data_IF_127755704286
#
_entry.id   IF_127755704286
#
_cell.length_a   1.000
_cell.length_b   1.000
_cell.length_c   1.000
_cell.angle_alpha   90.00
_cell.angle_beta   90.00
_cell.angle_gamma   90.00
#
_symmetry.space_group_name_H-M   'P 1'
#
loop_
_entity.id
_entity.type
_entity.pdbx_description
1 polymer ?
#
# COMPACT_ATOMS: atom_id res chain seq x y z
N UNK A 1 6.15 22.26 -14.28
CA UNK A 1 5.39 21.83 -13.10
C UNK A 1 5.71 20.67 -12.84
N UNK A 2 5.25 20.42 -11.20
CA UNK A 2 6.27 19.31 -10.93
C UNK A 2 4.87 18.09 -11.32
N UNK A 3 5.77 16.91 -12.31
CA UNK A 3 4.40 15.63 -12.38
C UNK A 3 4.51 15.28 -10.74
N UNK A 4 2.84 14.66 -10.42
CA UNK A 4 2.01 14.15 -9.99
C UNK A 4 1.78 13.08 -10.01
N UNK A 5 1.92 11.93 -9.25
CA UNK A 5 1.87 10.61 -9.75
C UNK A 5 0.31 10.67 -9.09
N UNK A 6 -0.31 9.28 -10.18
CA UNK A 6 -1.77 9.32 -9.97
C UNK A 6 -1.79 7.94 -8.89
N UNK A 7 -3.07 8.62 -8.10
CA UNK A 7 -3.61 7.20 -6.75
C UNK A 7 -4.71 6.78 -7.40
N UNK A 8 -5.18 5.84 -6.97
CA UNK A 8 -6.84 5.33 -7.45
C UNK A 8 -7.13 4.17 -6.52
N UNK A 9 -7.94 4.27 -5.85
CA UNK A 9 -8.58 2.85 -5.00
C UNK A 9 -10.09 3.36 -4.64
N UNK A 10 -10.49 1.97 -4.71
CA UNK A 10 -11.53 1.64 -4.07
C UNK A 10 -12.18 1.38 -2.62
N UNK A 11 -10.92 1.20 -1.94
CA UNK A 11 -10.94 1.00 -0.60
C UNK A 11 -10.81 2.67 0.24
N UNK A 12 -11.25 2.89 1.31
CA UNK A 12 -10.77 4.06 1.55
C UNK A 12 -9.77 3.73 2.95
N UNK A 13 -9.66 2.94 3.03
CA UNK A 13 -8.32 2.62 4.18
C UNK A 13 -7.16 2.27 3.32
N UNK A 14 -7.44 1.13 2.27
CA UNK A 14 -6.03 1.44 1.52
C UNK A 14 -5.64 2.59 0.70
N UNK A 15 -6.68 3.18 0.29
CA UNK A 15 -6.67 4.56 -0.36
C UNK A 15 -5.80 5.49 0.79
N UNK A 16 -6.41 5.91 2.21
CA UNK A 16 -5.33 6.15 3.02
C UNK A 16 -4.10 5.66 3.16
N UNK A 17 -3.66 4.80 3.61
CA UNK A 17 -2.33 3.86 3.34
C UNK A 17 -1.63 4.47 2.37
N UNK A 18 -2.00 4.59 1.10
CA UNK A 18 -1.44 4.71 0.12
C UNK A 18 -0.70 6.30 0.13
N UNK A 19 -1.79 7.04 0.43
CA UNK A 19 -1.67 8.59 0.76
C UNK A 19 -0.63 8.69 1.40
N UNK A 20 -0.18 8.15 2.96
CA UNK A 20 0.22 8.51 3.87
C UNK A 20 1.48 8.10 3.81
N UNK A 21 2.11 6.97 2.60
CA UNK A 21 3.08 5.95 2.26
C UNK A 21 3.54 6.54 1.18
N UNK A 22 2.95 7.40 0.51
CA UNK A 22 3.40 9.14 -0.81
C UNK A 22 4.19 10.08 -0.03
N UNK A 23 3.39 10.29 1.19
CA UNK A 23 3.81 11.63 1.78
C UNK A 23 5.48 11.27 2.81
N UNK A 24 5.37 9.91 3.84
CA UNK A 24 6.62 9.80 4.30
C UNK A 24 7.47 9.60 3.36
N UNK A 25 7.14 9.09 1.70
CA UNK A 25 8.38 8.89 0.41
C UNK A 25 8.49 9.81 0.00
N UNK A 26 7.67 11.14 0.68
CA UNK A 26 8.16 12.44 -0.04
C UNK A 26 7.70 12.83 -2.18
N UNK A 27 6.97 12.14 -2.26
CA UNK A 27 5.91 12.09 -3.33
C UNK A 27 4.79 12.86 -3.32
N UNK A 28 4.74 13.44 -4.57
CA UNK A 28 3.96 14.31 -4.78
C UNK A 28 2.29 13.38 -5.33
N UNK A 29 1.01 13.39 -4.94
CA UNK A 29 0.13 12.83 -6.06
C UNK A 29 -0.95 13.64 -6.08
N UNK A 30 -2.07 12.90 -7.12
CA UNK A 30 -3.33 13.53 -7.15
C UNK A 30 -4.26 11.90 -7.05
N UNK A 31 -5.76 12.11 -6.50
CA UNK A 31 -6.51 11.19 -7.07
C UNK A 31 -6.85 11.42 -8.65
N UNK A 32 -6.62 9.88 -9.09
CA UNK A 32 -6.99 9.36 -10.81
C UNK A 32 -7.80 8.47 -10.73
N UNK A 33 -8.75 8.57 -11.25
CA UNK A 33 -9.90 7.30 -11.07
C UNK A 33 -9.64 6.03 -12.37
N UNK A 34 -9.74 5.37 -12.55
CA UNK A 34 -9.42 4.07 -13.67
C UNK A 34 -7.57 3.64 -13.47
N UNK A 35 -7.25 3.76 -12.75
CA UNK A 35 -6.00 3.05 -13.42
C UNK A 35 -5.43 1.48 -12.87
N UNK A 36 -7.27 0.53 -12.88
CA UNK A 36 -7.00 -0.33 -13.15
C UNK A 36 -7.65 -1.10 -11.53
N UNK A 37 -8.18 -0.27 -10.49
CA UNK A 37 -8.74 -0.70 -9.50
C UNK A 37 -10.08 -1.43 -10.23
N UNK A 38 -10.27 -1.31 -11.27
CA UNK A 38 -11.32 -2.31 -12.03
C UNK A 38 -11.06 -3.86 -11.96
N UNK A 39 -9.44 -3.81 -11.54
CA UNK A 39 -9.08 -5.59 -11.79
C UNK A 39 -9.02 -6.02 -10.24
N UNK A 40 -9.77 -5.86 -9.68
CA UNK A 40 -9.94 -6.00 -8.01
C UNK A 40 -8.77 -5.79 -7.39
N UNK A 41 -8.06 -4.75 -7.66
CA UNK A 41 -6.96 -3.84 -7.09
C UNK A 41 -7.53 -3.14 -6.34
N UNK A 42 -7.34 -3.40 -4.90
CA UNK A 42 -7.83 -2.14 -3.61
C UNK A 42 -7.69 -0.65 -3.88
N UNK A 43 -6.06 -0.66 -4.33
CA UNK A 43 -5.12 0.46 -4.53
C UNK A 43 -4.49 0.21 -5.82
N UNK A 44 -4.31 1.50 -7.30
CA UNK A 44 -3.63 1.11 -7.71
C UNK A 44 -2.55 2.87 -7.74
N UNK A 45 -1.17 2.68 -8.15
CA UNK A 45 -0.89 3.74 -8.36
C UNK A 45 -0.19 4.28 -10.01
N UNK A 46 -0.26 5.19 -10.49
CA UNK A 46 0.86 5.08 -11.70
C UNK A 46 1.73 6.51 -10.98
N UNK A 47 2.79 5.44 -11.19
CA UNK A 47 4.36 6.20 -11.28
C UNK A 47 5.31 6.34 -12.38
N UNK A 48 5.13 7.72 -12.76
CA UNK A 48 6.08 7.74 -14.05
C UNK A 48 5.76 7.03 -15.06
N UNK A 49 4.40 6.29 -15.03
CA UNK A 49 3.47 5.91 -16.04
C UNK A 49 4.20 4.13 -15.70
N UNK A 50 4.75 3.73 -14.64
CA UNK A 50 4.26 2.40 -14.19
C UNK A 50 3.04 2.37 -13.44
N UNK A 51 2.42 1.04 -13.92
CA UNK A 51 1.23 1.31 -13.02
C UNK A 51 1.34 0.24 -12.31
N UNK A 52 1.42 0.36 -10.82
CA UNK A 52 1.53 -0.99 -9.93
C UNK A 52 0.05 -1.08 -9.33
N UNK A 53 -0.19 -2.40 -9.38
CA UNK A 53 -1.97 -3.16 -8.55
C UNK A 53 -1.32 -3.60 -7.42
N UNK A 54 -1.98 -3.41 -6.40
CA UNK A 54 -2.21 -4.10 -5.13
C UNK A 54 -1.67 -3.05 -4.11
N UNK A 55 -1.40 -2.92 -3.03
CA UNK A 55 -0.72 -2.35 -1.78
C UNK A 55 0.10 -3.01 -1.29
N UNK A 56 0.46 -4.56 -1.40
CA UNK A 56 1.98 -4.71 -0.92
C UNK A 56 3.02 -4.62 -1.93
N UNK A 57 2.43 -4.45 -3.43
CA UNK A 57 3.35 -4.32 -4.28
C UNK A 57 3.87 -2.74 -4.31
N UNK A 58 2.66 -1.98 -4.37
CA UNK A 58 2.88 -0.25 -4.10
C UNK A 58 4.33 -0.49 -2.52
N UNK A 59 3.53 -0.56 -1.72
CA UNK A 59 4.93 -0.80 -0.50
C UNK A 59 5.95 -1.04 -0.56
N UNK A 60 6.27 -2.16 -0.99
CA UNK A 60 7.46 -2.95 -1.42
C UNK A 60 8.11 -2.17 -2.69
N UNK A 61 7.56 -1.63 -3.55
CA UNK A 61 8.13 -1.18 -4.38
C UNK A 61 8.63 0.27 -3.62
N UNK A 62 7.95 1.26 -2.94
CA UNK A 62 8.29 2.57 -2.71
C UNK A 62 9.58 2.02 -1.82
N UNK A 63 9.32 1.00 -0.87
CA UNK A 63 10.39 0.65 -0.01
C UNK A 63 11.89 0.37 -0.54
N UNK A 64 11.88 -0.30 -1.94
CA UNK A 64 13.18 -0.61 -2.68
C UNK A 64 13.73 0.55 -3.36
N UNK A 65 12.93 1.03 -3.84
CA UNK A 65 13.12 3.15 -4.50
C UNK A 65 13.56 4.01 -4.25
N UNK A 66 12.90 4.08 -2.63
CA UNK A 66 13.40 4.97 -1.59
C UNK A 66 12.92 4.69 -0.26
N UNK A 67 14.45 3.63 -0.18
CA UNK A 67 14.51 3.24 0.97
C UNK A 67 14.56 4.24 2.06
N UNK A 68 14.99 5.66 2.53
CA UNK A 68 14.92 6.50 3.32
C UNK A 68 13.95 7.27 3.02
N UNK A 69 12.74 7.76 3.92
CA UNK A 69 12.94 6.95 5.07
C UNK A 69 12.19 6.09 5.01
N UNK A 70 12.48 4.92 6.01
CA UNK A 70 12.33 3.32 6.11
C UNK A 70 11.07 3.28 6.31
N UNK A 71 9.90 2.48 5.80
CA UNK A 71 8.97 2.00 6.29
C UNK A 71 8.89 1.24 7.61
N UNK A 72 10.08 0.40 7.45
CA UNK A 72 10.60 -0.12 8.42
C UNK A 72 11.39 0.09 9.66
N UNK A 73 11.47 0.93 10.73
CA UNK A 73 12.39 1.36 11.02
C UNK A 73 13.06 0.70 12.44
N UNK A 74 12.52 -0.32 12.56
CA UNK A 74 13.30 -1.58 13.39
C UNK A 74 13.93 -2.71 13.21
N UNK A 75 13.65 -2.55 11.86
CA UNK A 75 14.53 -3.62 10.87
C UNK A 75 13.02 -4.49 10.21
N UNK A 76 12.27 -4.84 11.32
CA UNK A 76 11.39 -5.74 11.07
C UNK A 76 10.42 -5.91 9.53
N UNK A 77 10.51 -6.21 8.57
CA UNK A 77 9.37 -6.00 7.39
C UNK A 77 8.14 -6.79 7.58
N UNK A 78 8.09 -7.99 8.16
CA UNK A 78 7.26 -9.10 8.23
C UNK A 78 5.57 -8.69 8.87
N UNK A 79 6.51 -7.87 10.40
CA UNK A 79 5.01 -7.52 11.43
C UNK A 79 4.29 -6.69 10.52
N UNK A 80 4.75 -5.51 10.03
CA UNK A 80 3.49 -4.18 9.31
C UNK A 80 3.24 -4.79 8.23
N UNK A 81 3.54 -6.08 7.48
CA UNK A 81 3.03 -6.33 5.81
C UNK A 81 2.37 -7.03 6.86
N UNK A 82 2.50 -8.22 7.63
CA UNK A 82 1.05 -9.16 8.31
C UNK A 82 0.29 -8.09 8.70
N UNK A 83 0.22 -6.95 8.81
CA UNK A 83 -0.85 -5.67 9.07
C UNK A 83 -1.65 -5.81 8.04
N UNK A 84 -0.95 -5.44 7.35
CA UNK A 84 -1.62 -4.94 6.17
C UNK A 84 -2.83 -6.10 5.41
N UNK A 85 -2.40 -7.53 5.56
CA UNK A 85 -3.40 -8.53 5.38
C UNK A 85 -3.96 -8.76 6.55
N UNK A 86 -4.07 -8.71 7.90
CA UNK A 86 -4.84 -8.89 8.43
C UNK A 86 -5.80 -7.84 8.81
N UNK A 87 -5.46 -6.67 7.99
CA UNK A 87 -6.65 -5.65 7.89
C UNK A 87 -7.84 -6.36 7.05
N UNK A 88 -7.42 -7.03 6.17
CA UNK A 88 -7.92 -7.47 4.73
C UNK A 88 -8.93 -7.92 5.21
N UNK A 89 -8.51 -9.68 6.00
CA UNK A 89 -8.74 -10.63 6.40
C UNK A 89 -10.41 -10.55 7.65
N UNK A 90 -9.84 -9.42 8.44
CA UNK A 90 -10.64 -9.20 9.47
C UNK A 90 -12.07 -8.54 8.88
N UNK A 91 -11.62 -7.27 7.91
CA UNK A 91 -13.09 -6.96 7.49
C UNK A 91 -13.89 -8.31 6.28
N UNK A 92 -13.70 -8.95 5.89
CA UNK A 92 -14.52 -10.33 5.50
C UNK A 92 -14.96 -11.49 6.35
N UNK A 93 -14.71 -11.32 7.71
CA UNK A 93 -15.58 -12.08 9.03
C UNK A 93 -16.72 -12.29 8.94
N UNK A 94 -17.48 -13.01 9.01
CA UNK A 94 -19.20 -12.56 9.22
C UNK A 94 -19.33 -12.81 10.18
N UNK A 95 -19.20 -13.35 11.62
CA UNK A 95 -19.50 -13.45 12.82
C UNK A 95 -19.07 -12.19 13.81
N UNK A 96 -17.69 -11.09 13.31
CA UNK A 96 -17.67 -10.32 14.29
C UNK A 96 -18.65 -8.84 13.93
N UNK A 97 -19.00 -7.50 14.76
CA UNK A 97 -19.60 -6.62 14.76
C UNK A 97 -18.29 -5.63 14.08
N UNK A 98 -18.41 -4.95 13.05
CA UNK A 98 -17.38 -3.60 13.06
C UNK A 98 -16.69 -3.39 14.47
N UNK A 99 -17.82 -3.04 15.15
CA UNK A 99 -17.32 -2.19 15.83
C UNK A 99 -16.27 -3.01 17.00
N UNK A 100 -16.81 -4.36 17.15
CA UNK A 100 -15.86 -5.32 17.62
C UNK A 100 -14.54 -5.60 17.84
N UNK A 101 -14.09 -6.10 16.08
CA UNK A 101 -13.17 -5.50 15.18
C UNK A 101 -12.47 -4.44 15.45
N UNK A 102 -12.75 -3.24 15.49
CA UNK A 102 -12.30 -2.27 15.71
C UNK A 102 -12.02 -1.81 17.58
N UNK A 103 -12.80 -2.43 18.18
CA UNK A 103 -12.22 -2.45 19.42
C UNK A 103 -11.19 -3.32 20.35
N UNK A 104 -11.25 -3.94 19.51
CA UNK A 104 -9.99 -5.47 19.51
C UNK A 104 -8.91 -4.89 18.76
N UNK A 105 -8.62 -4.37 17.52
CA UNK A 105 -7.82 -3.59 16.86
C UNK A 105 -7.37 -2.38 18.09
N UNK A 106 -7.67 -1.43 18.34
CA UNK A 106 -7.25 -0.86 19.00
C UNK A 106 -7.09 -0.78 20.74
N UNK A 107 -7.50 -2.17 20.88
CA UNK A 107 -6.68 -2.10 21.90
C UNK A 107 -5.35 -3.03 22.03
N UNK A 108 -5.18 -3.55 20.81
CA UNK A 108 -3.97 -4.35 20.50
C UNK A 108 -2.75 -2.92 20.18
N UNK A 109 -3.14 -2.10 19.00
CA UNK A 109 -2.08 -0.74 19.59
C UNK A 109 -2.04 -0.50 20.86
N UNK A 110 -3.13 -0.25 21.95
CA UNK A 110 -3.49 0.65 22.89
C UNK A 110 -2.28 -0.70 23.94
N UNK A 111 -1.92 -1.66 23.25
CA UNK A 111 -1.25 -2.51 24.26
C UNK A 111 0.38 -1.87 23.77
N UNK A 112 0.63 -2.01 22.97
CA UNK A 112 1.88 -1.35 22.13
C UNK A 112 2.64 -0.72 22.65
N UNK A 113 1.61 0.54 22.54
CA UNK A 113 2.19 2.10 23.07
C UNK A 113 1.67 2.26 24.58
N UNK A 114 1.96 1.05 25.38
CA UNK A 114 1.60 1.33 27.24
C UNK A 114 2.82 1.15 27.53
N UNK A 115 4.10 1.22 26.36
CA UNK A 115 5.87 1.39 27.00
C UNK A 115 6.10 2.08 26.79
N UNK A 116 5.22 3.63 26.44
CA UNK A 116 5.64 4.98 25.93
C UNK A 116 6.30 5.25 25.12
N UNK A 117 6.64 4.11 24.28
CA UNK A 117 7.10 4.44 22.66
C UNK A 117 6.71 5.63 21.80
N UNK A 118 6.95 6.10 20.73
CA UNK A 118 6.39 7.37 19.89
C UNK A 118 5.50 6.90 18.92
N UNK A 119 6.07 5.48 18.12
CA UNK A 119 5.04 5.24 17.47
C UNK A 119 5.48 3.65 17.43
N UNK A 120 4.44 2.66 16.87
CA UNK A 120 4.50 1.21 16.94
C UNK A 120 5.63 -0.07 17.00
N UNK A 121 5.98 1.00 16.35
CA UNK A 121 8.20 0.33 15.83
C UNK A 121 8.84 1.08 16.86
N UNK A 122 8.46 1.99 17.04
CA UNK A 122 9.74 2.53 18.31
C UNK A 122 9.38 4.01 18.21
N UNK A 123 10.81 4.73 17.75
CA UNK A 123 10.84 6.58 18.25
C UNK A 123 10.68 6.80 16.40
N UNK A 124 10.52 6.24 15.62
CA UNK A 124 10.30 6.76 14.14
C UNK A 124 9.11 6.06 13.73
N UNK A 125 8.28 7.29 12.67
CA UNK A 125 6.76 6.31 12.38
C UNK A 125 6.98 5.95 11.30
N UNK A 126 6.72 4.67 11.43
CA UNK A 126 6.93 3.37 10.19
C UNK A 126 5.09 2.80 9.75
N UNK A 127 4.93 1.89 8.82
CA UNK A 127 4.36 1.22 8.34
C UNK A 127 2.81 0.63 9.08
N UNK A 128 3.40 0.20 10.37
CA UNK A 128 2.52 -0.57 11.43
C UNK A 128 1.82 0.80 11.89
N UNK A 129 2.40 1.71 11.92
CA UNK A 129 0.99 3.19 12.31
C UNK A 129 0.55 3.94 11.25
N UNK A 130 1.08 3.31 10.34
CA UNK A 130 0.42 4.04 9.04
C UNK A 130 -0.89 3.04 9.15
N UNK A 131 -1.27 2.22 8.73
CA UNK A 131 -1.71 1.21 8.68
C UNK A 131 -2.87 0.50 9.66
N UNK A 132 -2.46 0.85 10.77
CA UNK A 132 -3.36 1.03 11.73
C UNK A 132 -4.30 2.21 11.97
N UNK A 133 -3.32 3.63 11.48
CA UNK A 133 -3.89 4.46 11.81
C UNK A 133 -5.08 5.26 10.71
N UNK A 134 -4.62 4.65 9.68
CA UNK A 134 -5.65 4.66 7.92
C UNK A 134 -6.76 4.09 8.18
N UNK A 135 -6.84 2.82 9.05
CA UNK A 135 -8.12 2.31 9.54
C UNK A 135 -8.76 2.48 10.76
N UNK A 136 -8.21 3.05 11.77
CA UNK A 136 -8.71 3.90 13.11
C UNK A 136 -9.03 5.57 13.17
N UNK A 137 -8.48 6.27 11.84
CA UNK A 137 -8.93 7.42 11.71
C UNK A 137 -10.07 7.70 11.10
N UNK A 138 -10.49 6.64 10.71
CA UNK A 138 -12.31 7.05 10.24
C UNK A 138 -13.26 7.46 11.29
N UNK A 139 -13.92 8.31 10.68
CA UNK A 139 -14.91 9.32 11.56
C UNK A 139 -16.36 8.28 11.90
N UNK A 140 -16.20 6.68 11.48
CA UNK A 140 -17.44 6.06 12.42
C UNK A 140 -16.79 5.44 13.45
N UNK A 141 -15.34 5.44 13.84
CA UNK A 141 -14.23 4.54 14.36
C UNK A 141 -13.82 5.40 15.43
N UNK A 142 -13.85 6.81 14.89
CA UNK A 142 -12.75 7.38 16.06
C UNK A 142 -12.59 7.38 17.70
N UNK A 143 -14.70 7.68 17.90
CA UNK A 143 -14.69 7.75 19.52
C UNK A 143 -14.63 7.14 20.41
N UNK A 144 -14.24 5.41 19.25
CA UNK A 144 -14.90 3.80 20.40
C UNK A 144 -13.15 3.71 20.03
N UNK A 145 -11.92 3.92 19.96
CA UNK A 145 -10.74 4.06 20.63
C UNK A 145 -9.77 5.10 21.09
N UNK A 146 -10.54 6.45 21.33
CA UNK A 146 -10.66 7.66 21.85
C UNK A 146 -10.74 7.09 23.30
N UNK A 147 -11.32 6.38 23.83
CA UNK A 147 -11.83 5.83 24.90
C UNK A 147 -10.38 4.95 25.75
N UNK A 148 -9.25 4.57 25.04
CA UNK A 148 -8.29 4.42 25.25
C UNK A 148 -6.89 5.34 25.32
N UNK A 149 -6.61 5.59 26.65
CA UNK A 149 -5.81 6.96 27.04
C UNK A 149 -4.35 7.60 25.78
N UNK A 150 -3.96 6.07 25.98
CA UNK A 150 -2.83 6.16 25.90
C UNK A 150 -3.12 6.63 23.77
N UNK A 151 -3.97 5.97 23.31
CA UNK A 151 -4.16 6.04 21.64
C UNK A 151 -4.21 7.40 21.41
N UNK A 152 -4.94 8.34 22.13
CA UNK A 152 -5.04 9.97 21.87
C UNK A 152 -3.98 10.99 21.57
N UNK A 153 -2.77 10.72 22.31
CA UNK A 153 -1.46 11.41 21.77
C UNK A 153 -0.70 10.75 20.76
N UNK A 154 -0.72 9.53 20.72
CA UNK A 154 -0.36 8.68 19.62
C UNK A 154 -0.94 9.09 17.79
N UNK A 155 -2.78 9.05 18.18
CA UNK A 155 -3.50 9.40 16.94
C UNK A 155 -2.92 10.97 16.46
N UNK A 156 -2.84 12.08 17.54
CA UNK A 156 -2.55 13.60 17.30
C UNK A 156 -1.01 13.30 16.45
N UNK A 157 0.01 12.33 17.26
CA UNK A 157 1.14 12.65 16.35
C UNK A 157 0.98 11.98 14.79
N UNK A 158 0.44 11.40 14.99
CA UNK A 158 0.08 10.35 13.43
C UNK A 158 -0.61 11.82 12.64
N UNK A 159 -1.91 12.29 12.95
CA UNK A 159 -1.70 13.37 12.28
C UNK A 159 -0.77 14.39 11.84
N UNK A 160 -0.48 14.92 12.78
CA UNK A 160 0.68 15.79 13.12
C UNK A 160 2.34 15.54 11.51
N UNK A 161 2.19 14.43 11.69
CA UNK A 161 3.23 14.05 11.10
C UNK A 161 2.72 13.62 9.43
N UNK A 162 1.91 13.13 9.54
CA UNK A 162 1.10 13.40 7.48
C UNK A 162 0.96 14.00 7.19
N UNK A 163 0.76 15.23 7.98
CA UNK A 163 0.30 17.02 7.69
C UNK A 163 1.57 17.29 7.27
N UNK A 164 2.24 16.92 8.15
CA UNK A 164 3.83 17.54 8.01
C UNK A 164 4.21 17.32 6.67
N UNK A 165 4.40 16.23 6.50
CA UNK A 165 4.68 14.97 5.36
C UNK A 165 4.06 15.78 4.01
N UNK A 166 2.60 15.85 4.19
CA UNK A 166 2.30 16.88 2.78
C UNK A 166 2.50 18.29 2.66
N UNK A 167 2.88 18.73 3.07
CA UNK A 167 3.70 20.11 3.39
C UNK A 167 4.81 20.05 2.58
N UNK A 168 5.83 19.34 2.75
CA UNK A 168 7.22 18.86 2.79
C UNK A 168 7.14 17.47 1.25
N UNK A 169 6.22 17.71 0.66
CA UNK A 169 6.55 16.98 -0.48
C UNK A 169 7.68 17.22 -1.57
N UNK A 170 8.41 16.66 -1.78
CA UNK A 170 9.92 16.59 -3.00
C UNK A 170 8.81 16.39 -4.63
N UNK A 171 9.62 17.45 -5.12
CA UNK A 171 9.54 17.29 -6.64
C UNK A 171 9.49 15.84 -7.20
N UNK A 172 8.85 15.22 -8.09
CA UNK A 172 8.55 13.86 -8.45
C UNK A 172 9.89 13.31 -8.37
N UNK A 173 10.35 12.12 -8.39
CA UNK A 173 11.55 11.11 -8.49
C UNK A 173 11.39 10.62 -10.00
N UNK A 174 12.51 10.81 -10.41
CA UNK A 174 12.76 10.64 -12.22
C UNK A 174 12.57 8.82 -12.85
N UNK A 175 12.08 7.66 -13.18
CA UNK A 175 12.33 6.48 -12.46
C UNK A 175 12.45 6.51 -14.17
N UNK A 176 13.35 5.66 -14.81
CA UNK A 176 13.48 4.88 -15.87
C UNK A 176 13.18 3.48 -16.45
N UNK A 177 12.44 2.69 -17.15
CA UNK A 177 12.11 1.90 -17.58
C UNK A 177 12.99 0.60 -17.33
N UNK A 178 13.02 -0.64 -16.96
CA UNK A 178 13.91 -2.24 -16.63
C UNK A 178 14.17 -2.06 -18.56
N UNK A 179 14.83 -1.93 -19.11
CA UNK A 179 15.12 -2.52 -20.67
C UNK A 179 15.83 -3.59 -20.93
N UNK A 180 14.91 -4.73 -21.48
CA UNK A 180 15.24 -6.07 -21.28
C UNK A 180 15.84 -6.16 -22.89
N UNK A 181 16.45 -7.26 -23.33
CA UNK A 181 17.37 -6.94 -24.26
C UNK A 181 16.75 -8.67 -25.16
N UNK A 182 15.74 -9.56 -24.56
CA UNK A 182 15.26 -10.35 -24.86
C UNK A 182 13.17 -9.93 -25.33
N UNK A 183 12.79 -10.71 -26.18
CA UNK A 183 11.90 -10.64 -26.75
C UNK A 183 10.85 -11.02 -25.61
N UNK A 184 9.68 -10.69 -24.71
CA UNK A 184 9.22 -11.19 -23.08
C UNK A 184 8.19 -12.05 -23.87
N UNK A 185 8.21 -12.93 -22.82
CA UNK A 185 7.27 -14.34 -23.51
C UNK A 185 5.63 -13.55 -22.69
N UNK A 186 4.78 -13.66 -23.87
CA UNK A 186 3.04 -13.68 -23.60
C UNK A 186 2.71 -14.22 -22.07
N UNK A 187 2.44 -13.79 -21.08
CA UNK A 187 1.60 -13.85 -20.12
C UNK A 187 0.07 -13.35 -20.13
N UNK A 188 -0.58 -13.82 -19.05
CA UNK A 188 -2.12 -13.70 -17.81
C UNK A 188 -1.78 -13.66 -16.50
N UNK A 189 -1.99 -12.26 -16.22
CA UNK A 189 -1.34 -12.27 -14.63
C UNK A 189 -3.15 -12.04 -14.14
N UNK A 190 -3.59 -13.38 -13.31
CA UNK A 190 -4.57 -13.70 -12.51
C UNK A 190 -4.38 -13.01 -11.01
N UNK A 191 -5.23 -12.06 -10.37
CA UNK A 191 -5.34 -11.63 -9.34
C UNK A 191 -6.03 -12.84 -8.56
N UNK A 192 -6.03 -12.66 -7.52
CA UNK A 192 -6.98 -13.72 -6.46
C UNK A 192 -8.29 -13.57 -6.07
N UNK A 193 -8.92 -12.44 -6.58
CA UNK A 193 -10.30 -12.26 -6.65
C UNK A 193 -10.65 -13.29 -8.58
N UNK A 194 -9.91 -13.11 -9.16
CA UNK A 194 -9.90 -13.88 -10.62
C UNK A 194 -10.30 -13.03 -11.71
N UNK A 195 -10.00 -11.67 -11.57
CA UNK A 195 -9.68 -10.90 -12.74
C UNK A 195 -8.33 -11.08 -13.46
N UNK A 196 -7.90 -11.12 -14.06
CA UNK A 196 -7.09 -11.10 -15.32
C UNK A 196 -6.50 -10.17 -16.22
N UNK A 197 -5.53 -10.38 -16.45
CA UNK A 197 -5.08 -8.97 -17.34
C UNK A 197 -3.69 -9.97 -18.46
N UNK A 198 -3.67 -9.87 -19.81
CA UNK A 198 -3.06 -10.45 -20.07
C UNK A 198 -1.48 -9.34 -21.04
N UNK A 199 -0.82 -9.82 -21.04
CA UNK A 199 0.52 -9.00 -21.36
C UNK A 199 1.83 -9.89 -21.78
N UNK A 200 3.23 -9.28 -21.55
CA UNK A 200 4.69 -10.13 -21.80
C UNK A 200 5.39 -9.96 -20.61
N UNK A 201 5.52 -11.10 -20.07
CA UNK A 201 6.31 -10.82 -18.57
C UNK A 201 7.95 -10.44 -18.98
N UNK A 202 8.16 -8.65 -18.86
CA UNK A 202 9.52 -8.28 -18.91
C UNK A 202 10.11 -9.12 -18.07
N UNK A 203 10.16 -9.31 -16.98
CA UNK A 203 10.79 -9.49 -15.19
C UNK A 203 10.17 -10.13 -14.42
N UNK A 204 10.76 -11.43 -14.03
CA UNK A 204 10.43 -11.63 -12.46
C UNK A 204 11.49 -11.50 -11.08
N UNK A 205 11.12 -11.10 -10.48
CA UNK A 205 12.13 -11.16 -9.42
C UNK A 205 10.96 -11.65 -8.10
N UNK A 206 11.94 -11.75 -6.73
CA UNK A 206 11.10 -12.35 -5.37
C UNK A 206 10.05 -11.65 -4.94
N UNK A 207 10.13 -10.55 -5.37
CA UNK A 207 9.01 -9.56 -4.88
C UNK A 207 7.89 -8.53 -6.29
N UNK A 208 8.17 -9.03 -7.80
CA UNK A 208 7.16 -8.44 -8.38
C UNK A 208 7.12 -9.25 -9.37
N UNK A 209 6.33 -9.58 -10.59
CA UNK A 209 6.01 -9.23 -11.65
C UNK A 209 5.60 -8.43 -12.50
N UNK A 210 7.03 -8.12 -13.89
CA UNK A 210 7.08 -6.74 -14.36
C UNK A 210 6.58 -6.84 -15.52
N UNK A 211 5.18 -6.87 -15.95
CA UNK A 211 4.08 -6.89 -17.54
C UNK A 211 3.95 -5.98 -18.02
N UNK A 212 4.13 -5.95 -19.60
CA UNK A 212 3.34 -4.99 -20.31
C UNK A 212 2.76 -5.30 -20.95
N UNK A 213 1.60 -4.78 -20.49
CA UNK A 213 0.03 -4.54 -21.60
C UNK A 213 -0.38 -4.09 -22.23
N UNK A 214 -1.14 -3.94 -23.23
CA UNK A 214 -1.46 -3.14 -23.93
C UNK A 214 -2.74 -1.69 -22.97
N UNK A 215 -3.27 -2.58 -21.73
CA UNK A 215 -4.31 -1.39 -21.01
C UNK A 215 -3.73 -0.50 -20.30
N UNK A 216 -2.25 -1.26 -20.07
CA UNK A 216 -1.54 -0.31 -18.76
C UNK A 216 -0.06 0.12 -18.96
N UNK A 217 0.25 -0.28 -20.15
CA UNK A 217 1.59 0.13 -20.91
C UNK A 217 2.17 -1.19 -19.20
N UNK A 218 3.25 -0.37 -18.72
CA UNK A 218 4.13 -1.49 -18.07
C UNK A 218 3.22 -1.72 -16.66
N UNK A 219 2.86 -2.95 -16.18
CA UNK A 219 2.07 -3.31 -14.93
C UNK A 219 3.16 -3.85 -13.93
N UNK A 220 3.62 -3.78 -12.69
CA UNK A 220 3.92 -4.20 -11.65
C UNK A 220 3.00 -4.58 -10.99
N UNK A 221 3.21 -6.04 -10.62
CA UNK A 221 2.34 -6.83 -9.76
C UNK A 221 2.64 -7.68 -8.55
N UNK A 222 2.71 -8.09 -7.45
CA UNK A 222 3.41 -8.79 -6.74
C UNK A 222 2.36 -10.15 -6.72
N UNK A 223 3.61 -11.49 -6.16
CA UNK A 223 3.03 -12.19 -6.48
C UNK A 223 2.09 -13.28 -4.83
N UNK A 224 1.97 -12.08 -4.43
CA UNK A 224 1.06 -12.29 -3.22
C UNK A 224 -0.23 -11.81 -3.18
N UNK A 225 -0.82 -11.57 -4.40
CA UNK A 225 -1.76 -11.06 -4.70
C UNK A 225 -2.11 -10.93 -6.52
N UNK A 226 -1.19 -12.05 -7.31
CA UNK A 226 -1.34 -12.08 -8.22
C UNK A 226 -0.36 -13.97 -9.01
N UNK A 227 -0.93 -14.27 -9.85
CA UNK A 227 -0.32 -15.32 -10.04
C UNK A 227 0.05 -15.37 -11.70
N UNK A 228 0.76 -16.01 -11.97
CA UNK A 228 1.46 -15.68 -13.64
C UNK A 228 1.35 -17.28 -13.97
N UNK A 229 0.32 -17.22 -15.46
CA UNK A 229 0.19 -18.51 -16.41
C UNK A 229 0.65 -17.98 -18.07
N UNK A 230 1.94 -18.68 -17.92
CA UNK A 230 2.06 -18.14 -19.56
C UNK A 230 0.93 -18.77 -20.43
N UNK A 231 1.06 -17.68 -21.71
CA UNK A 231 -0.08 -17.78 -22.00
C UNK A 231 0.44 -18.83 -23.59
N UNK A 232 -0.31 -19.88 -24.26
CA UNK A 232 1.02 -20.68 -25.55
C UNK A 232 0.21 -20.19 -26.54
N UNK A 233 1.55 -20.48 -27.33
CA UNK A 233 1.61 -19.63 -28.43
C UNK A 233 0.33 -20.16 -29.11
N UNK A 234 -0.57 -19.73 -29.68
CA UNK A 234 -1.77 -20.53 -30.49
C UNK A 234 -3.07 -20.86 -29.95
N UNK A 235 -3.56 -20.45 -28.47
CA UNK A 235 -5.46 -20.44 -28.57
C UNK A 235 -6.24 -19.48 -28.97
#
# INVERSE_FOLDING_TARGET
>A
MPKKHGLDWQDPAAGRTAEMVFAVKGFAWHRRHGLGVQHGARVAANIDGLTILGEDALLTFLEEKTPTPTLFPNGNRGMPMALTAWRDRMTERPADTPEGIMRAHGGLVARQMRDGRAFLQGDELGLADIVSFSWMDQPAWRTLWLQEPVLGPWSARMREATESLRRSLAPPLSWSRPVTDEDPAPVRLTALNGATVDGRLIKTDDAFFWVETDAYGMLIASPLTHYITPLEDGA
#
